data_IF_834904867346
#
_entry.id   IF_834904867346
#
_cell.length_a   1.000
_cell.length_b   1.000
_cell.length_c   1.000
_cell.angle_alpha   90.00
_cell.angle_beta   90.00
_cell.angle_gamma   90.00
#
_symmetry.space_group_name_H-M   'P 1'
#
loop_
_entity.id
_entity.type
_entity.pdbx_description
1 polymer ?
#
# COMPACT_ATOMS: atom_id res chain seq x y z
N UNK A 1 19.09 -9.07 32.22
CA UNK A 1 17.76 -8.36 31.08
C UNK A 1 19.39 -7.50 30.17
N UNK A 2 20.21 -8.44 29.16
CA UNK A 2 20.68 -7.38 28.59
C UNK A 2 19.31 -6.74 27.95
N UNK A 3 19.06 -5.30 27.32
CA UNK A 3 18.30 -4.38 26.34
C UNK A 3 19.25 -4.44 24.99
N UNK A 4 19.07 -5.11 24.18
CA UNK A 4 19.19 -4.85 22.84
C UNK A 4 18.41 -3.91 22.47
N UNK A 5 19.76 -3.12 21.94
CA UNK A 5 20.08 -1.53 21.66
C UNK A 5 19.78 -1.99 19.96
N UNK A 6 18.73 -1.89 19.51
CA UNK A 6 18.82 -1.92 17.94
C UNK A 6 19.39 -0.70 17.58
N UNK A 7 19.97 -1.25 16.62
CA UNK A 7 21.40 -0.39 15.64
C UNK A 7 20.88 0.38 14.79
N UNK A 8 19.01 0.46 14.81
CA UNK A 8 18.38 1.26 13.80
C UNK A 8 17.13 1.55 14.11
N UNK A 9 16.31 2.53 14.43
CA UNK A 9 15.15 2.68 15.05
C UNK A 9 14.37 3.08 13.35
N UNK A 10 13.41 2.66 13.14
CA UNK A 10 12.34 2.91 12.11
C UNK A 10 12.15 4.05 12.50
N UNK A 11 11.64 5.95 11.34
CA UNK A 11 11.47 7.04 11.45
C UNK A 11 10.25 6.86 11.38
N UNK A 12 9.42 5.71 10.71
CA UNK A 12 8.11 6.70 10.69
C UNK A 12 7.54 4.76 10.45
N UNK A 13 6.18 4.68 10.81
CA UNK A 13 5.35 3.30 11.15
C UNK A 13 4.54 3.28 10.05
N UNK A 14 3.72 2.64 8.88
CA UNK A 14 2.74 2.82 8.22
C UNK A 14 2.15 1.26 8.38
N UNK A 15 0.79 1.23 8.47
CA UNK A 15 -0.37 0.28 8.85
C UNK A 15 -0.37 0.69 10.19
N UNK A 16 -2.02 -0.38 10.49
CA UNK A 16 -2.51 -0.36 11.59
C UNK A 16 -1.45 -1.10 12.73
N UNK A 17 -1.38 -0.97 14.16
CA UNK A 17 -0.66 -1.67 14.91
C UNK A 17 -1.04 -3.29 14.64
N UNK A 18 0.29 -4.33 14.91
CA UNK A 18 -0.37 -5.62 14.55
C UNK A 18 0.20 -6.20 15.89
N UNK A 19 -0.56 -6.31 17.16
CA UNK A 19 -0.11 -6.71 18.40
C UNK A 19 0.03 -8.10 17.86
N UNK A 20 1.72 -8.50 18.40
CA UNK A 20 2.11 -9.79 17.51
C UNK A 20 1.45 -11.10 17.70
N UNK A 21 1.38 -11.70 17.00
CA UNK A 21 0.74 -13.29 16.73
C UNK A 21 0.30 -13.75 15.48
N UNK A 22 -0.06 -14.61 15.43
CA UNK A 22 -0.85 -15.81 13.81
C UNK A 22 -2.68 -14.68 14.22
N UNK A 23 -2.58 -13.94 14.74
CA UNK A 23 -3.81 -13.55 15.03
C UNK A 23 -3.83 -12.03 14.17
N UNK A 24 -4.46 -11.98 12.81
CA UNK A 24 -5.17 -11.45 12.02
C UNK A 24 -5.40 -9.62 12.96
N UNK A 25 -5.00 -8.67 13.07
CA UNK A 25 -6.62 -7.39 13.38
C UNK A 25 -7.33 -7.67 12.10
N UNK A 26 -8.55 -7.17 12.92
CA UNK A 26 -9.44 -7.19 12.22
C UNK A 26 -8.97 -6.34 11.31
N UNK A 27 -9.04 -6.76 9.91
CA UNK A 27 -8.28 -5.91 8.80
C UNK A 27 -9.40 -5.78 8.11
N UNK A 28 -10.01 -4.70 8.54
CA UNK A 28 -11.39 -4.25 7.89
C UNK A 28 -10.09 -2.52 7.28
N UNK A 29 -10.32 -3.01 5.70
CA UNK A 29 -9.70 -2.40 4.50
C UNK A 29 -9.65 -0.21 5.21
N UNK A 30 -9.24 0.28 5.04
CA UNK A 30 -9.52 1.66 5.85
C UNK A 30 -7.99 2.16 5.16
N UNK A 31 -7.96 3.53 5.38
CA UNK A 31 -7.25 4.41 4.91
C UNK A 31 -5.09 4.42 5.33
N UNK A 32 -5.41 3.50 6.38
CA UNK A 32 -3.88 3.52 7.58
C UNK A 32 -3.60 1.77 7.21
N UNK A 33 -5.15 0.88 7.15
CA UNK A 33 -4.45 -0.48 7.31
C UNK A 33 -3.90 -0.73 6.22
N UNK A 34 -2.89 -1.86 6.07
CA UNK A 34 -2.35 -2.73 5.15
C UNK A 34 -2.46 -4.26 5.78
N UNK A 35 -2.89 -4.96 4.59
CA UNK A 35 -2.64 -6.25 4.35
C UNK A 35 -2.14 -7.03 3.92
N UNK A 36 -1.00 -7.81 4.81
CA UNK A 36 -0.08 -8.51 3.72
C UNK A 36 0.63 -7.28 2.56
N UNK A 37 1.02 -6.32 2.41
CA UNK A 37 1.72 -5.62 1.30
C UNK A 37 2.61 -6.31 0.88
N UNK A 38 3.56 -6.22 -0.26
CA UNK A 38 4.07 -7.24 -1.07
C UNK A 38 5.42 -6.24 -2.26
N UNK A 39 4.77 -5.16 -2.90
CA UNK A 39 5.09 -4.21 -3.66
C UNK A 39 5.47 -2.89 -2.74
N UNK A 40 6.48 -2.27 -3.54
CA UNK A 40 6.77 -0.93 -2.59
C UNK A 40 7.43 -0.43 -3.51
N UNK A 41 7.04 1.02 -4.12
CA UNK A 41 7.98 2.22 -5.08
C UNK A 41 8.28 3.35 -4.35
N UNK A 42 8.94 3.93 -3.81
CA UNK A 42 9.31 5.42 -3.40
C UNK A 42 10.19 6.24 -4.12
N UNK A 43 9.59 7.92 -4.47
CA UNK A 43 10.92 8.72 -4.80
C UNK A 43 10.17 9.91 -4.25
N UNK A 44 10.65 11.20 -4.16
CA UNK A 44 10.86 12.21 -3.81
C UNK A 44 9.16 13.12 -3.92
N UNK A 45 8.46 12.32 -4.50
CA UNK A 45 6.66 12.61 -5.35
C UNK A 45 6.00 11.84 -4.50
N UNK A 46 6.11 10.19 -4.47
CA UNK A 46 5.10 9.38 -4.01
C UNK A 46 5.43 8.16 -3.60
N UNK A 47 4.97 7.63 -2.51
CA UNK A 47 4.94 6.28 -2.10
C UNK A 47 3.79 5.73 -2.72
N UNK A 48 4.20 4.70 -3.47
CA UNK A 48 3.34 3.04 -3.97
C UNK A 48 3.59 2.22 -3.04
N UNK A 49 2.16 1.65 -2.74
CA UNK A 49 2.15 0.41 -2.43
C UNK A 49 0.96 -0.88 -2.11
N UNK A 50 1.51 -1.68 -2.93
CA UNK A 50 0.07 -3.09 -3.44
C UNK A 50 0.12 -3.76 -2.33
N UNK A 51 -0.76 -3.26 -1.55
CA UNK A 51 -1.63 -3.71 -0.45
C UNK A 51 -2.45 -4.87 -0.82
N UNK A 52 -1.50 -6.14 -0.93
CA UNK A 52 -1.57 -6.98 -1.80
C UNK A 52 -3.34 -8.08 -1.13
N UNK A 53 -3.11 -7.87 -0.05
CA UNK A 53 -4.54 -8.81 0.51
C UNK A 53 -6.01 -8.04 0.80
N UNK A 54 -5.84 -6.99 0.64
CA UNK A 54 -6.48 -6.22 0.66
C UNK A 54 -7.28 -5.75 -0.90
N UNK A 55 -6.55 -6.42 -1.81
CA UNK A 55 -6.68 -6.82 -3.49
C UNK A 55 -6.81 -5.19 -4.13
N UNK A 56 -5.80 -4.44 -3.33
CA UNK A 56 -5.88 -2.69 -3.84
C UNK A 56 -4.00 -2.43 -3.77
N UNK A 57 -4.44 -0.85 -4.50
CA UNK A 57 -3.08 -0.14 -4.22
C UNK A 57 -3.28 0.81 -3.65
N UNK A 58 -2.16 1.09 -2.59
CA UNK A 58 -2.50 2.41 -1.99
C UNK A 58 -0.85 3.54 -2.25
N UNK A 59 -1.46 4.92 -2.23
CA UNK A 59 -0.60 6.05 -2.71
C UNK A 59 -0.97 7.03 -1.58
N UNK A 60 0.44 7.22 -0.79
CA UNK A 60 0.68 8.86 -0.90
C UNK A 60 1.51 9.75 -1.47
N UNK A 61 1.03 10.98 -1.64
CA UNK A 61 1.93 11.98 -1.95
C UNK A 61 2.76 12.63 -1.31
N UNK A 62 3.94 12.11 -0.91
CA UNK A 62 5.55 12.31 -0.64
C UNK A 62 5.55 11.57 0.26
N UNK A 63 7.19 11.55 0.64
CA UNK A 63 7.43 10.45 1.81
C UNK A 63 6.31 10.72 3.33
N UNK A 64 5.88 10.10 3.45
CA UNK A 64 4.97 10.01 4.80
C UNK A 64 6.15 10.46 6.16
N UNK A 65 5.37 11.20 6.96
CA UNK A 65 5.90 12.06 7.78
C UNK A 65 5.54 11.62 9.24
N UNK A 66 4.75 11.00 9.55
CA UNK A 66 4.46 10.70 10.74
C UNK A 66 3.70 8.92 10.76
N UNK A 67 3.72 8.31 11.96
CA UNK A 67 3.08 6.69 12.28
C UNK A 67 1.65 7.14 12.30
N UNK A 68 1.53 6.21 10.91
CA UNK A 68 0.16 5.59 10.50
C UNK A 68 -0.64 6.32 9.81
N UNK A 69 0.22 7.46 8.85
CA UNK A 69 -0.25 8.34 7.88
C UNK A 69 -1.21 7.54 7.11
N UNK A 70 -2.54 8.24 7.07
CA UNK A 70 -3.50 8.07 6.14
C UNK A 70 -2.88 7.96 4.88
N UNK A 71 -3.25 7.13 3.55
CA UNK A 71 -3.28 7.17 1.96
C UNK A 71 -4.14 8.30 1.74
N UNK A 72 -3.43 8.79 0.82
CA UNK A 72 -4.11 9.64 0.04
C UNK A 72 -5.11 9.22 -1.18
N UNK A 73 -4.74 8.36 -1.76
CA UNK A 73 -5.36 7.75 -3.11
C UNK A 73 -5.53 5.92 -2.79
N UNK A 74 -6.61 5.29 -3.42
CA UNK A 74 -6.75 4.13 -3.49
C UNK A 74 -7.05 3.27 -4.97
N UNK A 75 -6.37 2.64 -5.64
CA UNK A 75 -6.42 2.01 -6.41
C UNK A 75 -7.58 0.53 -6.59
N UNK A 76 -7.64 -0.17 -7.21
CA UNK A 76 -8.70 -1.14 -7.34
C UNK A 76 -9.68 -1.31 -6.89
N UNK A 77 -10.46 -0.22 -5.76
CA UNK A 77 -11.44 -0.18 -5.54
C UNK A 77 -12.26 1.46 -5.12
N UNK A 78 -13.43 1.85 -5.39
CA UNK A 78 -13.84 3.12 -5.24
C UNK A 78 -13.88 4.11 -4.13
N UNK A 79 -13.45 3.19 -2.92
CA UNK A 79 -13.46 3.57 -1.15
C UNK A 79 -12.53 2.80 -0.88
N UNK A 80 -11.92 3.04 0.66
CA UNK A 80 -10.77 2.47 1.22
C UNK A 80 -11.49 1.30 1.99
N UNK A 81 -12.42 1.09 1.95
CA UNK A 81 -13.49 0.09 2.96
C UNK A 81 -13.88 -1.28 2.26
N UNK A 82 -13.86 -1.10 0.89
CA UNK A 82 -13.83 -1.97 0.44
C UNK A 82 -12.36 -3.24 0.02
N UNK A 83 -12.80 -4.09 -0.02
CA UNK A 83 -11.92 -5.41 -0.05
C UNK A 83 -12.42 -6.44 -1.03
N UNK A 84 -11.86 -7.66 -1.60
CA UNK A 84 -11.61 -8.55 -2.51
C UNK A 84 -11.47 -8.24 -3.84
N UNK A 85 -11.68 -9.25 -4.85
CA UNK A 85 -11.51 -9.35 -6.57
C UNK A 85 -11.93 -7.78 -6.74
N UNK A 86 -11.71 -6.64 -7.49
CA UNK A 86 -11.97 -6.19 -7.65
C UNK A 86 -11.32 -5.37 -9.32
N UNK A 87 -10.97 -4.25 -9.65
CA UNK A 87 -10.00 -3.77 -10.56
C UNK A 87 -8.47 -4.73 -10.38
N UNK A 88 -8.14 -5.02 -9.05
CA UNK A 88 -6.99 -5.68 -8.99
C UNK A 88 -7.14 -6.90 -8.27
N UNK A 89 -6.58 -7.96 -8.38
CA UNK A 89 -6.51 -9.23 -7.73
C UNK A 89 -5.39 -9.86 -7.63
N UNK A 90 -4.92 -9.62 -5.81
CA UNK A 90 -3.53 -9.99 -5.27
C UNK A 90 -2.86 -9.24 -5.98
N UNK A 91 -2.51 -8.08 -6.33
CA UNK A 91 -1.56 -7.00 -7.26
C UNK A 91 -0.41 -7.43 -6.19
N UNK A 92 0.98 -7.72 -7.13
CA UNK A 92 2.49 -7.76 -6.36
C UNK A 92 3.69 -7.17 -6.40
N UNK A 93 3.62 -6.33 -7.60
CA UNK A 93 4.62 -4.96 -7.57
C UNK A 93 4.07 -4.13 -8.35
N UNK A 94 4.43 -2.66 -8.18
CA UNK A 94 4.72 -1.68 -8.08
C UNK A 94 5.56 -0.86 -8.94
N UNK A 95 5.39 -0.45 -10.15
CA UNK A 95 6.81 0.84 -10.05
C UNK A 95 5.70 1.57 -11.19
N UNK A 96 7.09 3.05 -10.78
CA UNK A 96 6.51 4.44 -11.90
C UNK A 96 7.57 4.34 -12.58
N UNK A 97 7.15 4.49 -13.93
CA UNK A 97 8.64 4.65 -14.54
C UNK A 97 8.23 5.66 -15.96
N UNK A 98 9.01 6.40 -16.35
CA UNK A 98 8.71 7.55 -17.19
C UNK A 98 7.50 8.73 -16.44
N UNK A 99 6.97 8.73 -15.41
CA UNK A 99 5.67 8.99 -15.13
C UNK A 99 4.91 8.24 -15.08
N UNK A 100 4.64 6.83 -15.96
CA UNK A 100 3.13 6.31 -15.86
C UNK A 100 3.52 4.99 -14.43
N UNK A 101 2.33 4.54 -13.54
CA UNK A 101 2.66 3.92 -13.13
C UNK A 101 2.07 2.47 -13.38
N UNK A 102 2.64 1.56 -12.96
CA UNK A 102 2.38 -0.27 -13.52
C UNK A 102 2.17 -0.78 -12.31
N UNK A 103 1.40 -2.00 -12.78
CA UNK A 103 0.64 -2.74 -11.15
C UNK A 103 1.18 -3.81 -11.90
N UNK A 104 1.60 -4.75 -11.46
CA UNK A 104 1.47 -6.25 -11.66
C UNK A 104 0.30 -7.02 -10.60
N UNK A 105 -0.94 -7.23 -11.90
CA UNK A 105 -2.48 -7.52 -11.02
C UNK A 105 -1.93 -8.90 -11.02
N UNK A 106 -1.63 -10.41 -10.39
CA UNK A 106 -0.61 -11.06 -10.59
C UNK A 106 -2.34 -12.45 -10.70
N UNK A 107 -3.34 -12.17 -10.33
CA UNK A 107 -4.16 -13.70 -10.35
C UNK A 107 -5.64 -13.06 -11.37
N UNK A 108 -5.32 -11.37 -12.20
CA UNK A 108 -5.95 -11.70 -13.52
C UNK A 108 -4.89 -11.68 -14.53
N UNK A 109 -3.63 -12.22 -14.35
CA UNK A 109 -2.80 -12.48 -15.25
C UNK A 109 -2.26 -11.33 -16.00
N UNK A 110 -2.10 -9.81 -15.57
CA UNK A 110 -2.09 -8.84 -16.48
C UNK A 110 -1.34 -7.88 -15.66
N UNK A 111 -0.70 -6.65 -16.56
CA UNK A 111 -0.09 -5.43 -15.99
C UNK A 111 -1.03 -4.39 -16.26
N UNK A 112 -1.45 -3.90 -15.30
CA UNK A 112 -1.91 -2.21 -15.30
C UNK A 112 -1.22 -0.79 -15.69
N UNK A 113 -1.87 -0.48 -16.48
CA UNK A 113 -0.76 1.16 -16.73
C UNK A 113 -2.04 1.99 -16.50
N UNK A 114 -1.14 3.39 -15.97
CA UNK A 114 -2.05 4.18 -15.88
C UNK A 114 -0.80 5.55 -16.55
N UNK A 115 -1.29 6.41 -17.57
CA UNK A 115 -0.89 7.98 -17.53
C UNK A 115 -0.92 8.58 -16.14
N UNK A 116 0.50 8.80 -16.03
CA UNK A 116 0.57 9.49 -14.64
C UNK A 116 0.39 8.49 -13.47
N UNK A 117 0.58 8.97 -12.02
CA UNK A 117 0.35 8.55 -10.84
C UNK A 117 -1.04 9.51 -10.67
N UNK A 118 -1.72 8.18 -10.10
CA UNK A 118 -3.52 9.14 -9.88
C UNK A 118 -3.60 10.06 -8.43
N UNK A 119 -3.99 11.34 -8.69
CA UNK A 119 -3.92 12.42 -7.50
C UNK A 119 -5.41 12.18 -6.40
N UNK A 120 -6.59 10.96 -6.82
CA UNK A 120 -7.60 11.13 -6.52
C UNK A 120 -8.39 9.62 -6.52
N UNK A 121 -9.29 9.27 -5.69
CA UNK A 121 -10.22 8.42 -6.19
C UNK A 121 -11.25 7.99 -7.46
N UNK A 122 -11.49 7.11 -7.69
CA UNK A 122 -12.34 7.23 -9.09
C UNK A 122 -11.81 8.20 -10.35
N UNK A 123 -12.50 8.23 -11.48
CA UNK A 123 -11.87 8.17 -12.65
C UNK A 123 -11.72 9.91 -11.90
#
# INVERSE_FOLDING_TARGET
MGTSTLTAEPVCWLGEPAPGGLALPPALPNRVALYAPRGVYLDERVLVVADTGNHRVLIWHGRPERDHQPADVVLGHEDFESEGPGLLHLPTAVAVVEGCLIVADAWHHRLLVWDGVPERNGR
#
